data_IF_451064283928
#
_entry.id   IF_451064283928
#
_cell.length_a   1.000
_cell.length_b   1.000
_cell.length_c   1.000
_cell.angle_alpha   90.00
_cell.angle_beta   90.00
_cell.angle_gamma   90.00
#
_symmetry.space_group_name_H-M   'P 1'
#
loop_
_entity.id
_entity.type
_entity.pdbx_description
1 polymer ?
#
# COMPACT_ATOMS: atom_id res chain seq x y z
N UNK A 1 -9.71 3.46 1.35
CA UNK A 1 -10.81 3.37 0.15
C UNK A 1 -11.70 4.09 0.09
N UNK A 2 -12.75 4.84 -0.70
CA UNK A 2 -14.25 5.56 -0.60
C UNK A 2 -15.28 4.48 -0.46
N UNK A 3 -15.77 3.62 -1.51
CA UNK A 3 -16.57 2.48 -1.35
C UNK A 3 -15.99 1.35 -0.87
N UNK A 4 -16.84 0.85 -0.27
CA UNK A 4 -17.14 -0.82 0.66
C UNK A 4 -17.35 -1.67 0.25
N UNK A 5 -16.54 -2.76 0.14
CA UNK A 5 -16.25 -3.67 -0.55
C UNK A 5 -15.61 -4.79 -0.01
N UNK A 6 -16.25 -6.11 -0.27
CA UNK A 6 -15.16 -7.46 -0.14
C UNK A 6 -14.16 -7.89 -0.88
N UNK A 7 -12.93 -8.04 -0.52
CA UNK A 7 -12.18 -8.78 -1.24
C UNK A 7 -11.33 -7.71 -1.80
N UNK A 8 -10.32 -8.01 -3.28
CA UNK A 8 -9.52 -6.83 -3.68
C UNK A 8 -10.23 -7.00 -4.73
N UNK A 9 -10.56 -5.53 -5.32
CA UNK A 9 -10.92 -4.86 -6.36
C UNK A 9 -9.89 -4.60 -7.48
N UNK A 10 -10.01 -4.60 -8.52
CA UNK A 10 -9.13 -4.47 -9.77
C UNK A 10 -10.39 -3.79 -10.47
N UNK A 11 -9.66 -2.97 -11.82
CA UNK A 11 -10.27 -2.52 -12.75
C UNK A 11 -10.00 -2.65 -14.30
N UNK A 12 -11.19 -2.24 -15.10
CA UNK A 12 -10.70 -2.52 -16.59
C UNK A 12 -10.28 -1.06 -17.33
N UNK A 13 -9.54 -0.16 -16.23
CA UNK A 13 -9.18 0.90 -17.26
C UNK A 13 -7.97 0.37 -17.64
N UNK A 14 -7.11 1.10 -19.19
CA UNK A 14 -6.23 0.77 -19.54
C UNK A 14 -5.44 1.41 -19.48
N UNK A 15 -5.40 2.96 -18.62
CA UNK A 15 -4.51 3.65 -17.86
C UNK A 15 -4.84 4.79 -17.19
N UNK A 16 -4.00 5.51 -16.14
CA UNK A 16 -4.75 6.63 -15.04
C UNK A 16 -3.76 7.63 -15.88
N UNK A 17 -4.54 8.87 -15.63
CA UNK A 17 -4.10 9.61 -16.32
C UNK A 17 -3.40 10.64 -15.28
N UNK A 18 -2.44 11.09 -15.17
CA UNK A 18 -1.55 12.45 -14.38
C UNK A 18 -1.49 13.72 -14.82
N UNK A 19 -0.89 14.44 -14.07
CA UNK A 19 -0.41 16.27 -14.55
C UNK A 19 0.68 15.40 -16.00
N UNK A 20 1.76 14.70 -15.85
CA UNK A 20 3.12 14.08 -16.22
C UNK A 20 2.25 13.38 -17.38
N UNK A 21 1.06 12.90 -17.88
CA UNK A 21 0.86 11.98 -19.01
C UNK A 21 0.50 10.84 -18.42
N UNK A 22 0.03 9.74 -19.26
CA UNK A 22 -0.88 8.47 -18.79
C UNK A 22 0.39 7.47 -18.06
N UNK A 23 -0.41 6.66 -17.00
CA UNK A 23 0.29 5.53 -17.04
C UNK A 23 -0.07 4.05 -16.92
N UNK A 24 0.04 3.76 -17.76
CA UNK A 24 -0.32 2.36 -18.61
C UNK A 24 -0.42 1.11 -17.52
N UNK A 25 -1.79 1.16 -17.61
CA UNK A 25 -2.01 -0.72 -16.46
C UNK A 25 -1.75 -1.67 -17.97
N UNK A 26 -0.94 -2.84 -16.87
CA UNK A 26 -0.37 -3.62 -17.31
C UNK A 26 -1.40 -4.85 -18.02
N UNK A 27 -1.51 -5.25 -18.90
CA UNK A 27 -3.52 -6.00 -19.08
C UNK A 27 -2.91 -7.49 -19.12
N UNK A 28 -1.84 -8.14 -19.30
CA UNK A 28 -1.48 -9.48 -18.94
C UNK A 28 -1.32 -9.47 -17.74
N UNK A 29 -0.70 -8.98 -16.40
CA UNK A 29 -0.94 -9.14 -15.32
C UNK A 29 -2.32 -8.65 -14.60
N UNK A 30 -3.45 -7.81 -15.12
CA UNK A 30 -4.17 -7.80 -14.64
C UNK A 30 -5.23 -8.94 -15.09
N UNK A 31 -5.38 -9.61 -16.37
CA UNK A 31 -5.90 -10.73 -16.91
C UNK A 31 -5.33 -11.97 -15.55
N UNK A 32 -4.04 -11.84 -15.43
CA UNK A 32 -3.87 -12.88 -13.98
C UNK A 32 -4.35 -12.78 -12.55
N UNK A 33 -4.31 -11.58 -12.44
CA UNK A 33 -4.95 -11.36 -11.06
C UNK A 33 -6.25 -11.75 -11.01
N UNK A 34 -7.01 -11.05 -11.78
CA UNK A 34 -8.37 -11.37 -11.82
C UNK A 34 -8.70 -12.89 -12.04
N UNK A 35 -8.05 -13.94 -12.13
CA UNK A 35 -7.99 -15.56 -12.06
C UNK A 35 -7.66 -15.53 -10.46
N UNK A 36 -7.18 -15.00 -9.52
CA UNK A 36 -7.12 -15.09 -8.18
C UNK A 36 -8.31 -15.08 -7.38
N UNK A 37 -8.82 -16.20 -6.39
CA UNK A 37 -10.03 -16.11 -5.39
C UNK A 37 -9.83 -14.79 -5.03
N UNK A 38 -10.90 -14.00 -4.47
CA UNK A 38 -11.26 -12.88 -4.16
C UNK A 38 -10.96 -12.12 -4.65
N UNK A 39 -10.56 -11.58 -5.73
CA UNK A 39 -10.47 -10.40 -6.66
C UNK A 39 -11.41 -10.65 -7.85
N UNK A 40 -12.10 -9.21 -7.65
CA UNK A 40 -13.26 -9.01 -8.14
C UNK A 40 -12.73 -7.26 -9.53
N UNK A 41 -13.25 -7.53 -10.57
CA UNK A 41 -13.44 -6.72 -11.24
C UNK A 41 -14.59 -5.24 -11.47
N UNK A 42 -14.16 -4.34 -10.37
CA UNK A 42 -14.83 -3.17 -9.78
C UNK A 42 -13.95 -1.56 -10.03
N UNK A 43 -14.90 -0.95 -11.29
CA UNK A 43 -14.35 -0.06 -11.66
C UNK A 43 -14.84 0.93 -10.85
N UNK A 44 -15.61 1.28 -10.09
CA UNK A 44 -16.56 1.55 -9.49
C UNK A 44 -15.95 2.37 -7.97
N UNK A 45 -14.92 1.43 -7.24
CA UNK A 45 -13.95 1.72 -6.45
C UNK A 45 -13.11 2.22 -6.41
N UNK A 46 -12.31 2.51 -7.77
CA UNK A 46 -11.12 3.04 -8.41
C UNK A 46 -12.07 4.94 -8.98
N UNK A 47 -12.83 4.90 -8.64
CA UNK A 47 -13.53 6.08 -8.98
C UNK A 47 -13.76 7.24 -7.98
N UNK A 48 -12.65 8.17 -8.29
CA UNK A 48 -12.21 9.18 -6.83
C UNK A 48 -11.65 8.66 -5.85
N UNK A 49 -10.85 7.45 -6.08
CA UNK A 49 -10.09 7.04 -4.89
C UNK A 49 -8.62 7.71 -5.63
N UNK A 50 -8.26 7.79 -3.70
CA UNK A 50 -6.99 8.92 -3.32
C UNK A 50 -6.19 7.84 -3.42
N UNK A 51 -5.73 6.75 -2.97
CA UNK A 51 -4.95 6.09 -2.56
C UNK A 51 -3.63 5.44 -3.46
N UNK A 52 -4.24 5.19 -4.73
CA UNK A 52 -3.69 4.90 -6.13
C UNK A 52 -2.95 6.41 -6.63
N UNK A 53 -3.63 7.12 -6.96
CA UNK A 53 -3.47 8.26 -7.67
C UNK A 53 -2.19 8.88 -7.42
N UNK A 54 -2.25 9.36 -5.67
CA UNK A 54 -1.08 9.91 -5.21
C UNK A 54 0.52 9.99 -5.70
N UNK A 55 0.82 8.21 -5.80
CA UNK A 55 1.74 7.86 -6.15
C UNK A 55 1.83 7.83 -7.19
N UNK A 56 1.20 7.95 -8.29
CA UNK A 56 1.50 7.79 -9.68
C UNK A 56 2.73 8.74 -10.27
N UNK A 57 2.36 10.10 -10.18
CA UNK A 57 3.23 10.96 -10.48
C UNK A 57 4.89 10.64 -10.28
N UNK A 58 4.64 10.30 -8.57
CA UNK A 58 6.52 9.69 -8.47
C UNK A 58 6.78 8.68 -8.86
N UNK A 59 6.20 7.61 -9.20
CA UNK A 59 6.22 6.33 -9.87
C UNK A 59 6.73 6.59 -11.12
N UNK A 60 6.37 7.57 -11.95
CA UNK A 60 6.32 8.17 -13.33
C UNK A 60 7.86 8.41 -13.47
N UNK A 61 7.96 9.24 -12.31
CA UNK A 61 9.67 10.06 -12.24
C UNK A 61 10.87 9.06 -12.10
N UNK A 62 10.39 8.15 -11.23
CA UNK A 62 11.26 7.41 -10.95
C UNK A 62 11.53 5.99 -11.50
N UNK A 63 10.30 5.62 -12.10
CA UNK A 63 9.97 4.55 -13.28
C UNK A 63 9.61 4.95 -14.50
N UNK A 64 10.25 5.87 -15.65
CA UNK A 64 9.27 6.56 -16.46
C UNK A 64 8.58 5.80 -17.35
N UNK A 65 9.29 3.82 -17.30
CA UNK A 65 8.49 2.75 -18.36
C UNK A 65 7.56 1.94 -17.67
N UNK A 66 7.48 2.36 -15.80
CA UNK A 66 6.70 1.40 -15.78
C UNK A 66 5.12 1.32 -16.07
N UNK A 67 4.93 0.12 -15.96
CA UNK A 67 3.21 -0.26 -15.87
C UNK A 67 3.13 -0.67 -14.47
N UNK A 68 1.65 -0.44 -14.60
CA UNK A 68 1.24 -0.85 -13.30
C UNK A 68 -0.33 -2.12 -12.96
N UNK A 69 -0.07 -2.83 -11.96
CA UNK A 69 -1.37 -3.54 -11.03
C UNK A 69 -2.08 -2.41 -10.32
N UNK A 70 -2.93 -1.70 -10.54
CA UNK A 70 -3.69 -1.24 -9.59
C UNK A 70 -5.05 -1.95 -8.72
N UNK A 71 -3.97 -1.67 -8.00
CA UNK A 71 -5.60 -2.51 -7.00
C UNK A 71 -6.27 -1.89 -5.59
N UNK A 72 -7.37 -2.27 -5.49
CA UNK A 72 -7.71 -1.56 -4.29
C UNK A 72 -8.23 -2.61 -3.11
N UNK A 73 -7.83 -2.90 -1.87
CA UNK A 73 -8.33 -3.82 -1.02
C UNK A 73 -9.59 -3.42 -0.13
N UNK A 74 -10.27 -4.46 -0.02
CA UNK A 74 -11.60 -4.31 0.32
C UNK A 74 -11.43 -5.10 1.73
N UNK A 75 -12.40 -5.43 2.72
CA UNK A 75 -12.52 -6.01 3.41
C UNK A 75 -12.56 -7.69 3.61
N UNK A 76 -11.79 -7.98 4.51
CA UNK A 76 -11.91 -9.67 4.37
C UNK A 76 -10.73 -10.35 3.64
N UNK A 77 -9.87 -9.64 3.07
CA UNK A 77 -9.23 -9.52 1.81
C UNK A 77 -7.43 -10.10 1.81
N UNK A 78 -7.12 -10.13 3.14
CA UNK A 78 -5.87 -10.35 3.59
C UNK A 78 -5.32 -11.85 2.99
N UNK A 79 -6.13 -12.95 2.74
CA UNK A 79 -5.76 -14.25 2.14
C UNK A 79 -5.03 -14.02 0.68
N UNK A 80 -5.94 -13.10 -0.07
CA UNK A 80 -6.45 -12.92 -1.13
C UNK A 80 -5.18 -11.83 -1.77
N UNK A 81 -4.67 -10.92 -0.62
CA UNK A 81 -3.33 -10.11 -0.80
C UNK A 81 -2.34 -10.77 -1.06
N UNK A 82 -2.31 -11.94 0.33
CA UNK A 82 -1.11 -12.42 0.35
C UNK A 82 -1.00 -13.55 -0.80
N UNK A 83 -2.01 -14.31 -1.23
CA UNK A 83 -1.69 -14.66 -2.87
C UNK A 83 -1.44 -14.03 -4.32
N UNK A 84 -1.61 -12.79 -4.11
CA UNK A 84 -2.05 -11.40 -5.40
C UNK A 84 0.10 -11.72 -4.74
N UNK A 85 0.60 -11.35 -3.63
CA UNK A 85 1.83 -10.98 -3.62
C UNK A 85 2.35 -11.98 -3.62
N UNK A 86 2.32 -13.01 -3.53
CA UNK A 86 3.31 -14.64 -3.63
C UNK A 86 3.36 -15.12 -5.14
N UNK A 87 1.62 -14.72 -5.90
CA UNK A 87 1.93 -14.62 -7.33
C UNK A 87 2.56 -14.04 -8.30
N UNK A 88 2.75 -12.77 -7.69
CA UNK A 88 3.91 -11.24 -8.14
C UNK A 88 4.57 -10.85 -7.93
N UNK A 89 5.40 -11.70 -7.28
CA UNK A 89 6.20 -11.85 -6.12
C UNK A 89 7.58 -12.01 -7.49
N UNK A 90 8.02 -10.54 -7.75
CA UNK A 90 9.04 -10.62 -8.78
C UNK A 90 10.49 -10.49 -9.04
N UNK A 91 11.49 -10.29 -9.89
CA UNK A 91 12.87 -9.70 -9.60
C UNK A 91 12.88 -8.24 -9.60
N UNK A 92 14.29 -7.82 -10.13
CA UNK A 92 14.03 -6.46 -9.96
C UNK A 92 13.63 -5.85 -11.29
N UNK A 93 12.57 -5.86 -11.59
CA UNK A 93 11.49 -5.60 -12.76
C UNK A 93 10.64 -5.52 -11.79
N UNK A 94 10.11 -5.67 -11.10
CA UNK A 94 9.21 -5.87 -10.31
C UNK A 94 9.31 -5.02 -8.94
N UNK A 95 8.17 -4.17 -8.46
CA UNK A 95 7.90 -3.26 -7.73
C UNK A 95 6.58 -3.41 -6.99
N UNK A 96 6.67 -3.82 -4.98
CA UNK A 96 5.46 -3.67 -4.96
C UNK A 96 5.50 -2.53 -3.72
N UNK A 97 4.25 -1.87 -4.14
CA UNK A 97 3.88 -0.39 -3.17
C UNK A 97 2.80 -0.69 -3.02
N UNK A 98 2.78 -0.74 -1.74
CA UNK A 98 1.48 -0.24 -0.37
C UNK A 98 1.38 0.85 -0.06
N UNK A 99 0.05 1.93 -0.19
CA UNK A 99 -0.47 2.95 -0.19
C UNK A 99 -0.99 2.70 1.73
N UNK A 100 -0.75 3.06 2.01
CA UNK A 100 -1.30 3.30 3.81
C UNK A 100 -0.99 5.12 4.47
N UNK A 101 -1.80 5.74 4.93
CA UNK A 101 -1.50 6.53 6.49
C UNK A 101 -1.22 5.68 7.26
N UNK A 102 -0.87 6.21 8.49
CA UNK A 102 -0.86 5.70 10.00
C UNK A 102 -1.89 5.73 10.44
N UNK A 103 -1.58 6.64 11.98
CA UNK A 103 -2.77 6.87 12.84
C UNK A 103 -3.47 8.85 12.20
N UNK A 104 -5.02 8.40 12.18
CA UNK A 104 -5.38 9.57 12.29
C UNK A 104 -6.45 10.27 13.15
N UNK A 105 -6.50 11.30 13.26
CA UNK A 105 -7.46 12.48 14.00
C UNK A 105 -6.79 12.26 15.91
N UNK A 106 -5.83 11.80 15.63
CA UNK A 106 -5.66 12.24 17.37
C UNK A 106 -4.46 13.46 17.48
N UNK A 107 -4.29 13.83 18.69
CA UNK A 107 -3.35 14.96 19.17
C UNK A 107 -1.79 14.01 19.02
N UNK A 108 -1.15 15.53 18.72
CA UNK A 108 0.09 15.20 18.08
C UNK A 108 1.14 13.85 18.98
N UNK A 109 1.18 14.03 19.96
CA UNK A 109 2.23 12.90 20.48
C UNK A 109 1.31 11.62 21.06
N UNK A 110 0.06 11.58 20.79
CA UNK A 110 -0.80 10.55 21.14
C UNK A 110 -0.49 9.75 19.61
N UNK A 111 -0.62 9.87 18.80
CA UNK A 111 -0.59 10.03 17.29
C UNK A 111 1.06 9.64 16.75
N UNK A 112 1.81 10.33 17.51
CA UNK A 112 3.71 9.96 17.68
C UNK A 112 3.57 8.50 18.27
N UNK A 113 3.61 8.35 19.57
CA UNK A 113 3.34 7.21 20.39
C UNK A 113 2.82 5.98 19.02
N UNK A 114 1.70 6.09 18.46
CA UNK A 114 0.70 5.36 17.78
C UNK A 114 1.82 4.75 16.73
N UNK A 115 1.89 5.66 15.79
CA UNK A 115 3.01 5.34 15.00
C UNK A 115 4.47 4.91 14.97
N UNK A 116 5.12 5.69 16.36
CA UNK A 116 6.51 4.60 16.39
C UNK A 116 5.96 2.68 16.84
N UNK A 117 5.16 3.14 17.37
CA UNK A 117 4.46 1.28 17.58
C UNK A 117 3.96 0.73 16.06
N UNK A 118 3.78 1.17 15.45
CA UNK A 118 3.35 0.84 14.20
C UNK A 118 4.42 0.24 13.42
N UNK A 119 5.17 1.35 13.30
CA UNK A 119 6.60 1.42 12.86
C UNK A 119 7.24 0.35 13.23
N UNK A 120 7.67 0.12 14.76
CA UNK A 120 7.93 -0.91 15.03
C UNK A 120 7.54 -2.46 14.54
N UNK A 121 6.75 -2.56 14.43
CA UNK A 121 5.94 -3.75 14.36
C UNK A 121 6.00 -4.07 12.53
N UNK A 122 6.60 -2.67 11.73
CA UNK A 122 6.32 -2.76 10.28
C UNK A 122 8.34 -3.72 10.10
N UNK A 123 8.85 -3.09 11.31
CA UNK A 123 10.61 -3.91 10.80
C UNK A 123 10.56 -4.46 11.57
N UNK A 124 9.98 -5.23 12.83
CA UNK A 124 9.93 -6.70 12.95
C UNK A 124 9.59 -7.55 11.96
N UNK A 125 8.63 -7.00 10.73
CA UNK A 125 7.56 -7.95 9.85
C UNK A 125 6.94 -8.63 11.27
N UNK A 126 6.35 -8.28 12.07
CA UNK A 126 5.25 -8.50 13.37
C UNK A 126 3.42 -7.78 12.41
N UNK A 127 2.82 -8.65 11.55
CA UNK A 127 1.74 -8.35 11.04
C UNK A 127 0.53 -8.63 12.17
N UNK A 128 0.65 -8.78 13.14
CA UNK A 128 -0.45 -8.90 14.19
C UNK A 128 0.24 -7.45 15.27
N UNK A 129 0.90 -7.30 15.26
CA UNK A 129 1.32 -6.08 15.90
C UNK A 129 0.82 -4.43 15.17
N UNK A 130 0.76 -4.83 13.92
CA UNK A 130 -0.04 -3.65 13.15
C UNK A 130 -1.39 -3.65 13.92
N UNK A 131 -1.55 -2.73 14.77
CA UNK A 131 -3.45 -2.88 14.87
C UNK A 131 -4.29 -1.94 13.84
N UNK A 132 -5.25 -1.92 13.91
CA UNK A 132 -6.45 -1.47 13.16
C UNK A 132 -6.82 -0.07 12.97
N UNK A 133 -6.38 0.37 13.56
CA UNK A 133 -6.42 1.87 14.52
C UNK A 133 -4.87 2.64 14.11
N UNK A 134 -4.20 1.72 13.46
CA UNK A 134 -2.71 1.91 13.53
C UNK A 134 -2.53 2.45 12.08
N UNK A 135 -3.16 1.85 11.15
CA UNK A 135 -2.93 1.94 9.59
C UNK A 135 -4.60 2.24 8.72
N UNK A 136 -4.24 3.24 7.74
CA UNK A 136 -5.93 2.87 7.22
C UNK A 136 -5.51 1.53 6.35
N UNK A 137 -4.37 1.06 5.57
CA UNK A 137 -4.24 0.18 4.73
C UNK A 137 -3.39 -1.42 5.35
N UNK A 138 -4.16 -1.05 7.13
CA UNK A 138 -3.79 -2.75 7.70
C UNK A 138 -4.09 -3.84 7.33
N UNK A 139 -5.04 -4.26 6.30
CA UNK A 139 -5.22 -5.39 5.64
C UNK A 139 -4.26 -5.70 4.34
N UNK A 140 -3.29 -4.75 3.65
CA UNK A 140 -2.88 -5.37 2.67
C UNK A 140 -1.29 -5.03 3.40
N UNK A 141 -1.16 -4.28 4.77
CA UNK A 141 0.19 -3.92 5.14
C UNK A 141 0.74 -5.45 5.73
N UNK A 142 -0.56 -5.85 6.81
CA UNK A 142 -0.34 -7.58 7.24
C UNK A 142 -0.08 -8.21 6.15
N UNK A 143 -0.62 -8.32 5.26
CA UNK A 143 0.01 -9.08 4.14
C UNK A 143 1.17 -9.25 3.25
N UNK A 144 1.42 -8.62 3.32
CA UNK A 144 2.97 -7.64 3.33
C UNK A 144 3.88 -7.89 3.91
N UNK A 145 3.97 -7.75 5.20
CA UNK A 145 4.67 -8.02 6.45
C UNK A 145 4.62 -9.94 6.55
N UNK A 146 3.45 -10.74 6.42
CA UNK A 146 3.87 -11.91 6.19
C UNK A 146 4.57 -12.39 5.16
N UNK A 147 4.32 -11.71 4.15
CA UNK A 147 5.06 -12.55 2.98
C UNK A 147 6.39 -12.34 3.02
N UNK A 148 6.85 -10.85 3.44
CA UNK A 148 8.28 -10.72 3.66
C UNK A 148 8.46 -11.53 4.79
N UNK A 149 8.03 -11.91 5.54
CA UNK A 149 8.73 -12.41 6.71
C UNK A 149 8.85 -14.40 6.29
N UNK A 150 8.24 -14.64 5.11
CA UNK A 150 8.41 -15.73 4.41
C UNK A 150 9.66 -15.87 3.77
N UNK A 151 9.68 -14.76 2.84
CA UNK A 151 10.84 -14.65 2.25
C UNK A 151 11.74 -13.97 2.87
N UNK A 152 12.20 -14.26 4.07
CA UNK A 152 13.31 -13.52 5.10
C UNK A 152 13.58 -12.27 4.42
N UNK A 153 13.01 -11.01 4.05
CA UNK A 153 13.09 -9.78 3.94
C UNK A 153 13.61 -8.97 5.43
N UNK A 154 14.34 -7.73 4.92
CA UNK A 154 14.60 -7.08 6.46
C UNK A 154 13.44 -5.82 5.53
N UNK A 155 13.16 -4.96 6.50
CA UNK A 155 12.64 -3.68 6.93
C UNK A 155 13.09 -2.70 7.36
N UNK A 156 12.82 -1.56 7.05
CA UNK A 156 13.67 -0.12 7.88
C UNK A 156 12.57 1.17 7.97
N UNK A 157 12.84 1.66 8.33
CA UNK A 157 12.12 3.13 8.49
C UNK A 157 13.14 3.91 7.57
N UNK A 158 12.48 4.49 6.38
CA UNK A 158 13.08 5.93 5.54
C UNK A 158 12.62 6.95 6.08
N UNK A 159 11.20 7.21 6.55
CA UNK A 159 10.61 8.72 7.66
C UNK A 159 9.42 8.24 8.23
N UNK A 160 9.46 8.88 8.82
CA UNK A 160 8.53 8.85 9.51
C UNK A 160 7.83 10.54 10.72
N UNK A 161 6.86 10.66 10.28
CA UNK A 161 6.53 12.49 10.63
C UNK A 161 4.70 12.05 10.74
N UNK A 162 4.46 13.52 10.58
CA UNK A 162 3.09 13.85 10.86
C UNK A 162 2.61 14.65 10.13
N UNK A 163 1.03 15.11 9.93
CA UNK A 163 0.87 16.40 9.34
C UNK A 163 1.57 17.85 10.39
N UNK A 164 1.61 16.99 11.82
CA UNK A 164 1.61 18.36 12.44
C UNK A 164 3.19 18.80 12.64
N UNK A 165 4.01 17.99 11.87
CA UNK A 165 5.26 18.24 11.28
C UNK A 165 5.97 19.29 10.34
N UNK A 166 5.43 19.28 9.53
CA UNK A 166 4.70 20.07 8.19
C UNK A 166 3.64 21.38 8.52
N UNK A 167 2.74 21.46 8.06
CA UNK A 167 1.84 22.63 7.90
C UNK A 167 1.07 22.41 8.66
N UNK A 168 0.55 21.22 9.16
CA UNK A 168 -0.70 21.13 10.23
C UNK A 168 -0.75 21.61 11.50
N UNK A 169 -2.35 21.66 11.98
CA UNK A 169 -2.63 21.76 13.69
C UNK A 169 -1.73 20.75 14.20
N UNK A 170 -1.83 20.68 15.79
CA UNK A 170 -1.32 19.84 16.56
C UNK A 170 -2.29 19.11 17.35
N UNK A 171 -3.36 19.39 16.98
CA UNK A 171 -4.75 19.22 17.82
C UNK A 171 -5.10 17.87 17.26
N UNK A 172 -5.28 17.64 15.63
CA UNK A 172 -5.14 16.57 15.38
C UNK A 172 -4.81 16.22 13.90
N UNK A 173 -3.62 15.00 14.13
CA UNK A 173 -2.49 14.89 13.01
C UNK A 173 -3.06 13.80 12.23
N UNK A 174 -2.28 13.62 10.86
CA UNK A 174 -2.44 11.85 10.04
C UNK A 174 -0.64 11.58 10.40
N UNK A 175 -0.67 10.23 11.01
CA UNK A 175 0.73 9.48 10.73
C UNK A 175 0.97 9.22 9.02
N UNK A 176 2.58 9.34 8.66
CA UNK A 176 2.96 9.28 7.58
C UNK A 176 4.15 8.66 7.92
N UNK A 177 4.44 7.12 6.83
CA UNK A 177 5.52 5.93 7.09
C UNK A 177 6.24 5.90 5.81
N UNK A 178 7.03 6.10 5.79
CA UNK A 178 8.29 5.41 4.03
C UNK A 178 8.81 4.40 4.68
N UNK A 179 9.00 3.08 4.48
CA UNK A 179 9.43 1.92 4.75
C UNK A 179 9.93 1.33 3.46
N UNK A 180 11.35 0.65 3.26
CA UNK A 180 11.76 -0.78 2.59
C UNK A 180 11.89 -1.36 2.79
N UNK A 181 11.85 -2.47 2.35
CA UNK A 181 11.69 -3.88 2.17
C UNK A 181 12.87 -4.43 1.51
N UNK A 182 13.72 -5.28 1.80
CA UNK A 182 15.25 -5.57 0.94
C UNK A 182 15.09 -6.84 1.04
N UNK A 183 16.30 -7.81 0.39
CA UNK A 183 17.03 -8.98 0.80
C UNK A 183 18.45 -8.78 1.19
N UNK A 184 18.82 -9.17 1.81
CA UNK A 184 20.26 -9.02 1.92
C UNK A 184 21.12 -9.33 1.14
N UNK A 185 21.84 -8.67 0.19
CA UNK A 185 23.15 -8.21 -0.23
C UNK A 185 24.05 -9.94 -0.24
N UNK A 186 23.96 -10.63 -1.25
CA UNK A 186 24.57 -12.08 -1.25
C UNK A 186 26.39 -11.43 -0.80
#
# INVERSE_FOLDING_TARGET
>A
HRVSFRGVAACAFTHFSTPLGDVIVEPGAMDRVLNIPGVIEYDGSHTGEHSLEVHLPFIQRVFPRARIVPLLVGHDAENTVEMILEAFWGGPETRIIISSDLSHFHPYDVAKGMDQKTSQAIVELDAEGVLSDGACGVIPLRALLKVARKKKMNAKILDLRSSGDTAGSRDEVVGYGAYAFYEDSP
#
